data_IF_671110814122
#
_entry.id   IF_671110814122
#
_cell.length_a   1.000
_cell.length_b   1.000
_cell.length_c   1.000
_cell.angle_alpha   90.00
_cell.angle_beta   90.00
_cell.angle_gamma   90.00
#
_symmetry.space_group_name_H-M   'P 1'
#
loop_
_entity.id
_entity.type
_entity.pdbx_description
1 polymer ?
#
# COMPACT_ATOMS: atom_id res chain seq x y z
N UNK A 1 -4.44 -10.29 21.92
CA UNK A 1 -4.01 -9.62 20.72
C UNK A 1 -2.74 -8.96 20.45
N UNK A 2 -2.14 -10.04 19.15
CA UNK A 2 -1.01 -9.03 18.77
C UNK A 2 -0.95 -7.74 18.79
N UNK A 3 -0.03 -6.74 19.05
CA UNK A 3 0.21 -5.64 18.48
C UNK A 3 1.32 -5.54 17.30
N UNK A 4 1.35 -6.70 16.65
CA UNK A 4 1.79 -7.03 15.47
C UNK A 4 0.98 -7.31 14.25
N UNK A 5 -0.50 -7.37 15.10
CA UNK A 5 -1.63 -7.86 13.90
C UNK A 5 -2.00 -7.95 12.97
N UNK A 6 -2.01 -8.29 11.64
CA UNK A 6 -1.60 -7.77 10.54
C UNK A 6 -0.57 -7.75 9.81
N UNK A 7 0.69 -7.84 10.43
CA UNK A 7 2.00 -7.61 9.74
C UNK A 7 2.34 -9.36 9.61
N UNK A 8 3.30 -9.67 8.30
CA UNK A 8 3.65 -10.43 8.68
C UNK A 8 5.01 -10.83 7.42
N UNK A 9 5.74 -11.27 8.19
CA UNK A 9 7.30 -11.71 8.02
C UNK A 9 7.47 -12.51 6.77
N UNK A 10 8.01 -11.47 5.31
CA UNK A 10 8.06 -12.46 4.07
C UNK A 10 9.17 -13.50 4.39
N UNK A 11 8.73 -15.03 4.09
CA UNK A 11 9.82 -16.00 4.48
C UNK A 11 11.24 -15.85 3.63
N UNK A 12 12.37 -15.92 3.94
CA UNK A 12 14.03 -15.63 3.08
C UNK A 12 13.78 -14.20 2.65
N UNK A 13 13.43 -13.44 3.60
CA UNK A 13 13.77 -11.64 3.13
C UNK A 13 13.68 -11.37 4.47
N UNK A 14 14.00 -9.81 4.23
CA UNK A 14 14.06 -9.11 5.74
C UNK A 14 12.48 -8.02 5.57
N UNK A 15 11.90 -8.46 4.51
CA UNK A 15 10.49 -7.77 4.40
C UNK A 15 9.53 -7.99 5.47
N UNK A 16 9.15 -6.92 5.72
CA UNK A 16 7.61 -7.26 6.20
C UNK A 16 6.22 -6.54 5.55
N UNK A 17 5.52 -7.31 5.71
CA UNK A 17 3.98 -7.01 4.29
C UNK A 17 3.12 -6.48 5.94
N UNK A 18 2.29 -5.20 5.10
CA UNK A 18 0.95 -4.74 6.03
C UNK A 18 0.14 -6.18 6.33
N UNK A 19 -0.31 -6.50 5.60
CA UNK A 19 -0.85 -8.29 5.53
C UNK A 19 -0.71 -8.88 4.68
N UNK A 20 -1.76 -9.96 5.03
CA UNK A 20 -1.16 -11.32 4.48
C UNK A 20 -2.43 -12.70 4.67
N UNK A 21 -3.03 -12.65 3.59
CA UNK A 21 -4.26 -13.67 3.28
C UNK A 21 -3.68 -15.14 3.22
N UNK A 22 -3.86 -15.95 4.33
CA UNK A 22 -3.28 -17.73 3.87
C UNK A 22 -3.63 -18.56 3.10
N UNK A 23 -5.45 -17.97 2.80
CA UNK A 23 -6.19 -18.65 1.98
C UNK A 23 -5.95 -18.50 0.42
N UNK A 24 -5.98 -17.37 0.22
CA UNK A 24 -5.10 -16.67 -1.53
C UNK A 24 -4.04 -16.59 -1.45
N UNK A 25 -2.83 -17.23 -0.64
CA UNK A 25 -1.38 -16.08 -0.33
C UNK A 25 -1.09 -15.05 -1.21
N UNK A 26 -1.85 -14.36 -0.56
CA UNK A 26 -1.87 -12.86 -1.03
C UNK A 26 -1.16 -11.64 0.28
N UNK A 27 -0.06 -11.31 -0.48
CA UNK A 27 0.30 -10.30 0.61
C UNK A 27 -0.55 -8.64 0.20
N UNK A 28 -0.65 -7.81 1.17
CA UNK A 28 -1.48 -6.57 1.54
C UNK A 28 -0.16 -5.71 1.66
N UNK A 29 0.07 -4.32 0.58
CA UNK A 29 1.03 -3.48 1.10
C UNK A 29 0.68 -1.95 0.87
N UNK A 30 0.57 -1.33 1.85
CA UNK A 30 0.10 -0.11 1.85
C UNK A 30 1.21 1.31 1.76
N UNK A 31 1.16 1.52 0.23
CA UNK A 31 2.33 2.71 0.27
C UNK A 31 1.99 3.66 0.70
N UNK A 32 2.91 4.80 1.76
CA UNK A 32 2.58 5.97 1.89
C UNK A 32 3.23 7.17 0.34
N UNK A 33 2.68 7.72 -0.19
CA UNK A 33 2.71 8.93 -1.31
C UNK A 33 4.02 9.27 -1.41
N UNK A 34 4.62 9.68 -0.07
CA UNK A 34 6.13 10.56 0.23
C UNK A 34 6.89 9.54 -0.23
N UNK A 35 6.98 8.55 1.10
CA UNK A 35 7.68 7.51 0.84
C UNK A 35 8.24 6.80 -0.09
N UNK A 36 7.28 6.26 -0.68
CA UNK A 36 7.20 5.46 -2.13
C UNK A 36 7.30 5.99 -3.36
N UNK A 37 7.62 7.61 -3.82
CA UNK A 37 7.60 7.84 -4.73
C UNK A 37 6.83 8.02 -5.40
N UNK A 38 5.12 8.06 -4.91
CA UNK A 38 3.72 8.12 -6.19
C UNK A 38 4.07 8.97 -7.11
N UNK A 39 4.14 8.48 -8.62
CA UNK A 39 4.34 9.37 -9.50
C UNK A 39 3.32 9.96 -9.49
N UNK A 40 2.00 9.82 -9.45
CA UNK A 40 0.75 10.86 -9.52
C UNK A 40 0.96 11.86 -8.10
N UNK A 41 2.16 12.36 -7.26
CA UNK A 41 1.90 12.87 -6.58
C UNK A 41 3.07 13.64 -6.73
N UNK A 42 4.19 13.24 -6.94
CA UNK A 42 5.85 13.68 -7.11
C UNK A 42 6.26 13.91 -8.65
N UNK A 43 6.89 14.64 -8.94
CA UNK A 43 7.75 14.68 -10.14
C UNK A 43 9.04 13.55 -9.83
N UNK A 44 9.05 13.19 -10.51
CA UNK A 44 10.57 11.81 -10.73
C UNK A 44 11.84 12.41 -10.57
N UNK A 45 12.07 13.32 -10.52
CA UNK A 45 13.65 14.29 -10.94
C UNK A 45 13.46 15.15 -9.56
N UNK A 46 12.13 15.52 -8.96
CA UNK A 46 12.16 16.18 -7.30
C UNK A 46 13.08 15.36 -6.71
N UNK A 47 13.68 15.56 -5.77
CA UNK A 47 14.38 14.97 -4.39
C UNK A 47 13.44 15.27 -2.90
N UNK A 48 13.61 13.78 -2.62
CA UNK A 48 12.82 13.93 -1.42
C UNK A 48 13.89 14.34 -0.39
N UNK A 49 13.62 15.50 0.49
CA UNK A 49 14.82 15.62 1.14
C UNK A 49 15.26 15.03 2.30
N UNK A 50 14.43 15.15 2.66
CA UNK A 50 13.99 13.58 3.95
C UNK A 50 15.09 12.31 3.42
N UNK A 51 14.80 11.51 2.95
CA UNK A 51 15.86 10.59 1.93
C UNK A 51 16.66 11.12 2.04
N UNK A 52 17.04 11.74 0.72
CA UNK A 52 18.34 12.02 -0.05
C UNK A 52 17.93 11.35 -1.18
N UNK A 53 17.30 11.18 -1.78
CA UNK A 53 16.73 10.34 -3.37
C UNK A 53 15.68 11.49 -4.16
N UNK A 54 15.46 10.81 -5.19
CA UNK A 54 14.58 11.53 -6.10
C UNK A 54 13.12 10.67 -5.70
N UNK A 55 12.37 11.09 -6.25
CA UNK A 55 11.28 10.33 -5.80
C UNK A 55 11.22 9.26 -7.24
N UNK A 56 11.81 9.52 -8.14
CA UNK A 56 11.49 8.44 -9.52
C UNK A 56 12.78 6.98 -9.28
N UNK A 57 13.67 7.50 -7.90
CA UNK A 57 14.50 6.33 -7.42
C UNK A 57 13.97 5.83 -6.28
N UNK A 58 12.82 6.31 -5.51
CA UNK A 58 12.12 6.32 -4.56
C UNK A 58 10.91 4.99 -5.25
N UNK A 59 10.64 5.50 -6.25
CA UNK A 59 9.52 4.60 -6.81
C UNK A 59 9.86 3.40 -7.61
N UNK A 60 11.07 3.26 -7.62
CA UNK A 60 11.98 2.28 -8.82
C UNK A 60 11.88 1.46 -7.77
N UNK A 61 12.68 1.70 -6.19
CA UNK A 61 12.77 0.71 -5.55
C UNK A 61 11.65 0.16 -4.98
N UNK A 62 10.31 0.88 -4.53
CA UNK A 62 9.20 0.69 -4.56
C UNK A 62 9.17 -0.98 -5.88
N UNK A 63 8.92 -0.60 -6.54
CA UNK A 63 8.46 -1.68 -7.53
C UNK A 63 9.40 -2.54 -8.12
N UNK A 64 10.69 -2.53 -7.37
CA UNK A 64 11.54 -3.53 -7.47
C UNK A 64 11.53 -4.61 -6.34
N UNK A 65 11.19 -4.12 -4.80
CA UNK A 65 10.50 -4.57 -4.10
C UNK A 65 9.02 -5.51 -4.05
N UNK A 66 7.85 -4.64 -5.37
CA UNK A 66 6.81 -5.61 -5.76
C UNK A 66 7.43 -6.74 -6.53
N UNK A 67 8.08 -6.74 -7.39
CA UNK A 67 8.80 -8.10 -8.36
C UNK A 67 9.25 -8.65 -7.68
N UNK A 68 10.15 -8.42 -6.07
CA UNK A 68 10.93 -9.77 -6.03
C UNK A 68 9.46 -10.31 -4.83
N UNK A 69 8.55 -9.70 -4.24
CA UNK A 69 7.66 -10.58 -3.32
C UNK A 69 6.57 -11.33 -4.29
N UNK A 70 6.40 -10.58 -5.51
CA UNK A 70 5.64 -11.51 -6.54
C UNK A 70 6.85 -13.07 -7.13
N UNK A 71 8.04 -12.51 -7.19
CA UNK A 71 9.09 -13.52 -7.58
C UNK A 71 9.06 -14.60 -7.10
N UNK A 72 8.77 -14.61 -5.26
CA UNK A 72 8.72 -15.43 -4.54
C UNK A 72 7.71 -16.00 -4.41
N UNK A 73 6.29 -15.87 -5.03
CA UNK A 73 5.06 -17.19 -5.78
C UNK A 73 4.14 -16.38 -4.86
N UNK A 74 3.93 -15.15 -4.17
CA UNK A 74 3.22 -14.16 -3.33
C UNK A 74 2.13 -13.68 -4.16
N UNK A 75 0.80 -13.71 -4.44
CA UNK A 75 -0.07 -12.39 -4.77
C UNK A 75 0.30 -11.35 -3.99
N UNK A 76 0.53 -10.00 -4.87
CA UNK A 76 0.66 -8.93 -4.53
C UNK A 76 -0.47 -7.79 -4.32
N UNK A 77 -0.99 -7.47 -3.49
CA UNK A 77 -2.03 -6.18 -3.52
C UNK A 77 -1.36 -5.09 -3.11
N UNK A 78 -1.30 -3.91 -3.83
CA UNK A 78 -0.64 -2.75 -3.15
C UNK A 78 -1.86 -1.48 -2.83
N UNK A 79 -1.44 -0.52 -2.32
CA UNK A 79 -2.24 0.63 -2.74
C UNK A 79 -1.74 1.98 -2.08
N UNK A 80 -1.79 2.88 -3.10
CA UNK A 80 -0.87 4.21 -2.39
C UNK A 80 -2.30 5.24 -1.78
N UNK A 81 -1.39 5.89 -0.93
CA UNK A 81 -1.92 6.41 0.28
C UNK A 81 -2.93 7.34 -0.05
N UNK A 82 -2.95 8.52 -1.30
CA UNK A 82 -3.56 9.15 -1.61
C UNK A 82 -5.20 8.16 -2.44
N UNK A 83 -4.85 7.42 -3.02
CA UNK A 83 -6.00 6.39 -3.13
C UNK A 83 -6.94 5.74 -2.42
N UNK A 84 -6.14 4.98 -0.79
CA UNK A 84 -6.48 5.26 0.14
C UNK A 84 -7.86 6.42 1.11
N UNK A 85 -7.62 7.12 0.82
CA UNK A 85 -7.82 8.40 1.32
C UNK A 85 -9.42 8.55 0.12
N UNK A 86 -8.99 8.55 -0.90
CA UNK A 86 -10.13 8.47 -2.00
C UNK A 86 -11.09 7.33 -1.57
N UNK A 87 -10.71 6.03 -1.19
CA UNK A 87 -11.56 5.25 -1.19
C UNK A 87 -12.38 4.79 0.24
N UNK A 88 -11.22 5.79 0.99
CA UNK A 88 -12.13 5.79 1.98
C UNK A 88 -13.48 6.61 2.23
N UNK A 89 -13.17 7.83 1.55
CA UNK A 89 -14.21 9.05 1.75
C UNK A 89 -15.45 8.17 0.75
N UNK A 90 -15.59 7.35 -0.33
CA UNK A 90 -16.41 6.90 -0.84
C UNK A 90 -17.08 6.17 -0.05
N UNK A 91 -16.45 4.91 0.68
CA UNK A 91 -17.16 4.01 1.32
C UNK A 91 -18.18 4.83 2.33
N UNK A 92 -17.44 5.97 3.03
CA UNK A 92 -18.25 6.57 4.13
C UNK A 92 -19.73 7.30 3.27
N UNK A 93 -19.45 7.71 2.26
CA UNK A 93 -20.85 8.21 1.39
C UNK A 93 -21.91 7.37 1.10
N UNK A 94 -21.06 6.41 0.64
CA UNK A 94 -21.85 5.19 0.26
C UNK A 94 -22.84 4.28 1.84
N UNK A 95 -22.14 4.28 2.68
CA UNK A 95 -22.63 3.71 4.61
C UNK A 95 -23.61 4.86 4.41
N UNK A 96 -23.46 6.07 3.89
CA UNK A 96 -24.34 7.43 5.02
C UNK A 96 -25.64 6.87 3.64
N UNK A 97 -25.61 6.92 3.08
CA UNK A 97 -26.49 6.37 1.50
C UNK A 97 -27.45 5.32 2.03
N UNK A 98 -26.46 4.14 2.20
CA UNK A 98 -27.17 2.79 2.76
C UNK A 98 -27.95 2.96 4.01
N UNK A 99 -27.58 3.74 4.43
CA UNK A 99 -27.99 4.13 5.97
C UNK A 99 -29.73 4.55 6.15
N UNK A 100 -29.96 6.15 5.08
CA UNK A 100 -30.76 6.79 4.56
C UNK A 100 -31.85 5.91 4.08
N UNK A 101 -31.50 4.98 3.04
CA UNK A 101 -32.06 4.67 1.85
C UNK A 101 -33.14 3.14 2.88
N UNK A 102 -32.59 2.71 4.04
CA UNK A 102 -32.81 1.91 5.36
C UNK A 102 -33.95 2.66 6.30
N UNK A 103 -33.97 3.81 6.55
CA UNK A 103 -34.69 4.84 7.03
C UNK A 103 -35.78 4.93 6.24
N UNK A 104 -36.23 4.48 5.06
CA UNK A 104 -37.00 4.96 4.08
C UNK A 104 -38.06 4.13 4.52
#
# INVERSE_FOLDING_TARGET
MQKNEGEFNIPNSRYKADGYCKETNTIYEFHGDFWHGNPNKYLSTDINKKIGKTFGELYQNTLNRDKQIRDMGFNLITIWESDWIKLNKYVIILQRKYRNSKLL
#
